data_IF_964849450894
#
_entry.id   IF_964849450894
#
_cell.length_a   1.000
_cell.length_b   1.000
_cell.length_c   1.000
_cell.angle_alpha   90.00
_cell.angle_beta   90.00
_cell.angle_gamma   90.00
#
_symmetry.space_group_name_H-M   'P 1'
#
loop_
_entity.id
_entity.type
_entity.pdbx_description
1 polymer ?
#
# COMPACT_ATOMS: atom_id res chain seq x y z
N UNK A 1 -26.31 4.62 -24.35
CA UNK A 1 -26.67 3.92 -22.98
C UNK A 1 -25.51 2.71 -22.78
N UNK A 2 -25.77 1.64 -23.41
CA UNK A 2 -24.61 0.44 -23.18
C UNK A 2 -23.66 1.10 -23.20
N UNK A 3 -23.14 1.47 -24.40
CA UNK A 3 -21.60 1.00 -24.51
C UNK A 3 -20.84 2.68 -23.11
N UNK A 4 -21.65 3.23 -22.30
CA UNK A 4 -20.81 3.98 -21.33
C UNK A 4 -21.17 3.62 -20.22
N UNK A 5 -22.12 1.90 -19.75
CA UNK A 5 -21.88 1.17 -18.58
C UNK A 5 -20.73 0.64 -18.97
N UNK A 6 -20.38 -0.38 -19.89
CA UNK A 6 -19.31 -0.85 -20.21
C UNK A 6 -18.27 -0.23 -20.12
N UNK A 7 -18.21 0.48 -20.84
CA UNK A 7 -16.87 1.53 -20.38
C UNK A 7 -16.35 1.90 -18.88
N UNK A 8 -17.22 2.35 -18.10
CA UNK A 8 -16.94 2.59 -16.99
C UNK A 8 -16.60 1.01 -16.01
N UNK A 9 -16.82 0.19 -16.50
CA UNK A 9 -16.76 -1.06 -15.88
C UNK A 9 -15.33 -1.44 -16.36
N UNK A 10 -15.27 -1.46 -17.47
CA UNK A 10 -13.50 -1.68 -17.89
C UNK A 10 -12.32 -0.85 -17.00
N UNK A 11 -13.16 0.27 -17.32
CA UNK A 11 -12.02 1.45 -16.82
C UNK A 11 -12.20 1.28 -15.20
N UNK A 12 -13.04 0.74 -14.22
CA UNK A 12 -13.44 0.35 -13.00
C UNK A 12 -12.17 -0.70 -12.88
N UNK A 13 -12.30 -1.82 -13.58
CA UNK A 13 -11.51 -3.21 -13.39
C UNK A 13 -9.84 -2.65 -14.02
N UNK A 14 -9.52 -2.11 -14.76
CA UNK A 14 -8.14 -1.67 -15.14
C UNK A 14 -7.57 -0.82 -13.82
N UNK A 15 -8.43 0.07 -13.47
CA UNK A 15 -8.07 0.50 -12.01
C UNK A 15 -7.84 -0.55 -10.42
N UNK A 16 -8.54 -1.35 -10.65
CA UNK A 16 -8.76 -2.13 -9.35
C UNK A 16 -6.92 -3.40 -9.77
N UNK A 17 -7.00 -3.61 -11.23
CA UNK A 17 -5.94 -4.37 -11.39
C UNK A 17 -4.69 -3.33 -11.37
N UNK A 18 -4.54 -2.04 -11.46
CA UNK A 18 -3.35 -1.52 -11.04
C UNK A 18 -3.09 -1.44 -9.59
N UNK A 19 -4.00 -1.12 -9.06
CA UNK A 19 -3.88 -1.05 -7.30
C UNK A 19 -3.83 -2.51 -6.94
N UNK A 20 -4.28 -3.43 -7.09
CA UNK A 20 -3.51 -5.03 -6.88
C UNK A 20 -1.63 -4.50 -7.85
N UNK A 21 -1.53 -4.44 -8.72
CA UNK A 21 -0.16 -4.65 -8.93
C UNK A 21 0.95 -3.97 -7.91
N UNK A 22 0.39 -2.59 -7.65
CA UNK A 22 0.98 -1.69 -6.67
C UNK A 22 1.26 -2.46 -5.88
N UNK A 23 -0.42 -2.82 -5.05
CA UNK A 23 -0.39 -3.30 -3.51
C UNK A 23 0.75 -4.68 -3.54
N UNK A 24 1.08 -5.29 -4.68
CA UNK A 24 1.60 -6.73 -5.09
C UNK A 24 3.50 -6.04 -4.72
N UNK A 25 3.70 -5.10 -5.28
CA UNK A 25 5.37 -4.99 -5.15
C UNK A 25 5.31 -4.24 -3.98
N UNK A 26 4.52 -3.51 -3.41
CA UNK A 26 4.80 -2.58 -2.22
C UNK A 26 4.45 -4.13 -0.88
N UNK A 27 4.17 -5.26 -1.43
CA UNK A 27 4.17 -6.26 -0.54
C UNK A 27 5.28 -7.32 -0.91
N UNK A 28 5.82 -7.50 -1.42
CA UNK A 28 7.00 -7.83 -1.86
C UNK A 28 8.00 -6.91 -1.82
N UNK A 29 7.86 -5.94 -1.71
CA UNK A 29 9.07 -4.55 -1.64
C UNK A 29 9.88 -5.38 -0.27
N UNK A 30 11.56 -4.75 -0.73
CA UNK A 30 12.22 -5.51 0.38
C UNK A 30 12.29 -6.79 0.47
N UNK A 31 11.96 -8.03 0.36
CA UNK A 31 11.82 -9.13 0.64
C UNK A 31 13.03 -10.15 0.72
N UNK A 32 13.48 -9.82 -0.79
CA UNK A 32 14.46 -10.28 -1.32
C UNK A 32 15.77 -9.20 -1.70
N UNK A 33 17.25 -9.78 -1.68
CA UNK A 33 18.55 -9.00 -1.91
C UNK A 33 18.61 -9.10 -3.35
N UNK A 34 17.48 -8.49 -4.19
CA UNK A 34 17.84 -8.27 -5.85
C UNK A 34 17.85 -6.78 -5.93
N UNK A 35 18.37 -6.14 -6.59
CA UNK A 35 18.58 -4.92 -7.13
C UNK A 35 16.93 -4.06 -7.29
N UNK A 36 16.05 -4.55 -7.49
CA UNK A 36 15.03 -3.78 -7.91
C UNK A 36 14.54 -3.69 -6.86
N UNK A 37 13.93 -4.55 -5.88
CA UNK A 37 13.10 -5.02 -4.31
C UNK A 37 13.98 -4.07 -3.65
N UNK A 38 15.33 -3.73 -3.41
CA UNK A 38 16.02 -2.67 -2.48
C UNK A 38 16.02 -1.33 -3.24
N UNK A 39 15.09 -1.21 -4.43
CA UNK A 39 14.57 0.44 -4.82
C UNK A 39 13.33 0.19 -3.42
N UNK A 40 12.71 -0.61 -3.22
CA UNK A 40 10.97 -0.32 -2.73
C UNK A 40 11.45 -0.74 -1.23
N UNK A 41 11.64 0.74 -0.60
CA UNK A 41 11.60 0.77 0.69
C UNK A 41 10.18 1.86 1.18
N UNK A 42 9.64 1.72 2.60
CA UNK A 42 8.69 2.37 3.20
C UNK A 42 9.21 3.84 4.08
N UNK A 43 10.21 3.71 4.46
CA UNK A 43 10.84 4.89 5.07
C UNK A 43 12.37 5.06 4.58
N UNK A 44 13.30 6.09 4.43
CA UNK A 44 14.55 5.89 4.31
C UNK A 44 15.38 7.06 5.76
N UNK A 45 16.03 6.55 6.43
CA UNK A 45 17.10 7.78 7.14
C UNK A 45 18.58 7.41 6.37
N UNK A 46 19.09 8.59 6.52
CA UNK A 46 20.13 9.37 6.52
C UNK A 46 21.03 9.93 6.76
N UNK A 47 22.40 9.65 7.20
CA UNK A 47 23.55 9.73 8.33
C UNK A 47 24.50 10.91 7.38
N UNK A 48 24.84 11.48 7.46
CA UNK A 48 25.81 12.84 7.10
C UNK A 48 25.74 12.62 5.51
N UNK A 49 24.39 12.42 5.24
CA UNK A 49 24.57 12.46 3.50
C UNK A 49 25.25 11.15 3.07
N UNK A 50 25.80 10.80 3.42
CA UNK A 50 26.54 9.25 2.94
C UNK A 50 26.08 7.97 3.36
N UNK A 51 25.47 7.50 4.48
CA UNK A 51 25.21 6.26 5.13
C UNK A 51 23.38 6.20 5.46
N UNK A 52 22.82 5.14 4.85
CA UNK A 52 21.56 5.28 4.69
C UNK A 52 20.87 3.53 5.32
N UNK A 53 20.05 3.79 6.30
CA UNK A 53 18.87 2.73 6.47
C UNK A 53 17.64 2.95 6.09
N UNK A 54 17.55 1.65 4.85
CA UNK A 54 16.22 1.86 4.40
C UNK A 54 15.26 0.80 5.33
N UNK A 55 13.93 1.12 5.49
CA UNK A 55 12.78 -0.06 6.14
C UNK A 55 12.05 -0.28 5.18
N UNK A 56 11.65 -1.64 5.39
CA UNK A 56 10.66 -2.26 4.08
C UNK A 56 9.71 -3.19 5.22
N UNK A 57 8.58 -3.91 4.92
CA UNK A 57 7.43 -4.31 5.35
C UNK A 57 8.33 -5.56 6.09
N UNK A 58 9.02 -6.64 5.74
CA UNK A 58 10.06 -7.65 5.81
C UNK A 58 11.15 -7.71 6.33
N UNK A 59 11.98 -6.49 5.97
CA UNK A 59 13.41 -5.97 6.90
C UNK A 59 13.66 -4.86 6.56
N UNK A 60 15.21 -4.60 7.47
CA UNK A 60 15.91 -3.52 6.73
C UNK A 60 17.11 -3.82 6.25
N UNK A 61 17.07 -2.65 5.31
CA UNK A 61 18.67 -2.76 4.72
C UNK A 61 19.60 -1.85 5.09
N UNK A 62 20.62 -1.77 5.39
CA UNK A 62 21.71 -0.72 5.12
C UNK A 62 22.57 -0.20 3.97
N UNK A 63 23.35 0.92 3.90
CA UNK A 63 23.90 1.07 2.42
C UNK A 63 24.63 2.52 2.79
N UNK A 64 25.61 2.64 1.77
CA UNK A 64 26.47 3.92 2.17
C UNK A 64 26.46 4.43 0.09
N UNK A 65 26.44 5.35 0.19
CA UNK A 65 26.59 6.33 -1.37
C UNK A 65 25.46 6.09 -2.35
N UNK A 66 24.23 5.64 -1.70
CA UNK A 66 23.11 5.55 -2.51
C UNK A 66 23.36 3.66 -2.87
N UNK A 67 24.78 3.03 -2.35
CA UNK A 67 24.64 1.78 -2.71
C UNK A 67 24.25 0.82 -1.29
N UNK A 68 23.28 -0.04 -1.58
CA UNK A 68 22.70 -1.23 -0.46
C UNK A 68 23.66 -2.27 0.00
N UNK A 69 24.16 -2.21 0.75
CA UNK A 69 25.51 -3.03 1.48
C UNK A 69 24.64 -4.06 2.15
N UNK A 70 24.15 -3.78 3.16
CA UNK A 70 23.41 -5.18 3.98
C UNK A 70 22.11 -5.72 4.37
N UNK A 71 21.42 -6.05 3.89
CA UNK A 71 19.89 -6.55 3.95
C UNK A 71 20.06 -7.54 5.80
N UNK A 72 19.09 -7.13 6.48
CA UNK A 72 18.63 -8.35 7.57
C UNK A 72 17.74 -9.04 6.80
N UNK A 73 17.54 -10.67 7.19
CA UNK A 73 16.79 -11.70 7.03
C UNK A 73 15.22 -11.10 6.74
N UNK A 74 14.84 -11.56 5.73
CA UNK A 74 13.07 -11.29 6.28
C UNK A 74 12.47 -12.04 6.97
N UNK A 75 11.79 -11.14 7.71
CA UNK A 75 10.73 -11.84 8.95
C UNK A 75 9.38 -10.96 8.53
N UNK A 76 8.31 -11.84 9.15
CA UNK A 76 7.06 -11.14 8.94
C UNK A 76 6.42 -10.15 9.90
N UNK A 77 5.83 -8.77 9.62
CA UNK A 77 5.74 -7.82 10.79
C UNK A 77 7.28 -7.07 11.39
N UNK A 78 8.33 -6.64 9.97
CA UNK A 78 9.71 -6.28 10.17
C UNK A 78 9.15 -5.44 11.89
N UNK A 79 10.08 -5.36 12.54
CA UNK A 79 9.70 -4.33 13.58
C UNK A 79 11.51 -3.08 13.78
N UNK A 80 10.77 -2.22 12.95
CA UNK A 80 12.19 -1.48 12.58
C UNK A 80 12.84 -0.78 14.02
N UNK A 81 11.66 -0.67 14.87
CA UNK A 81 12.55 0.00 16.33
C UNK A 81 13.24 -0.99 16.82
N UNK A 82 13.37 -2.30 17.02
CA UNK A 82 14.03 -3.12 17.34
C UNK A 82 15.78 -3.39 16.40
N UNK A 83 15.11 -3.03 15.55
CA UNK A 83 16.85 -2.84 14.94
C UNK A 83 18.21 -2.23 15.82
N UNK A 84 18.95 -3.25 15.23
CA UNK A 84 20.29 -2.86 16.13
C UNK A 84 20.93 -1.72 15.36
N UNK A 85 20.95 -1.53 14.15
CA UNK A 85 21.48 -0.68 12.85
C UNK A 85 20.74 0.74 13.44
N UNK A 86 19.23 0.92 13.60
CA UNK A 86 18.84 1.56 14.50
C UNK A 86 19.36 2.69 15.47
N UNK A 87 20.01 1.79 16.61
CA UNK A 87 20.48 1.99 17.60
C UNK A 87 21.64 3.02 17.81
N UNK A 88 22.67 2.45 16.49
CA UNK A 88 23.72 3.15 16.06
C UNK A 88 23.45 4.35 15.49
N UNK A 89 22.47 4.81 14.99
CA UNK A 89 21.61 5.99 14.40
C UNK A 89 21.10 7.16 15.78
N UNK A 90 20.40 6.64 16.44
CA UNK A 90 19.71 6.90 17.55
C UNK A 90 20.42 7.25 18.79
N UNK A 91 21.04 6.09 19.36
CA UNK A 91 21.87 5.98 19.98
C UNK A 91 21.08 5.56 21.77
N UNK A 92 19.82 5.38 21.14
CA UNK A 92 19.10 4.33 22.73
C UNK A 92 18.09 3.65 21.92
N UNK A 93 17.60 2.64 22.63
CA UNK A 93 16.47 1.46 22.04
C UNK A 93 15.51 2.04 22.40
N UNK A 94 14.42 2.19 20.94
CA UNK A 94 13.14 2.30 20.74
C UNK A 94 12.44 0.88 20.86
N UNK A 95 11.65 0.74 22.04
CA UNK A 95 10.62 0.04 21.82
C UNK A 95 9.01 -0.13 22.16
N UNK A 96 7.99 -0.70 21.93
CA UNK A 96 6.91 -1.23 22.20
C UNK A 96 5.80 -1.04 21.36
N UNK A 97 6.67 -1.02 20.09
CA UNK A 97 5.32 -0.96 18.79
C UNK A 97 4.98 -1.92 18.20
N UNK A 98 5.79 -3.08 18.58
CA UNK A 98 5.49 -4.55 18.07
C UNK A 98 4.41 -5.11 17.29
N UNK A 99 3.63 -4.75 18.07
CA UNK A 99 1.95 -4.98 17.97
C UNK A 99 1.16 -3.76 16.49
N UNK A 100 1.88 -2.54 16.79
CA UNK A 100 1.41 -2.15 15.11
C UNK A 100 1.98 -2.06 14.37
N UNK A 101 3.49 -2.77 14.22
CA UNK A 101 3.69 -3.00 12.81
C UNK A 101 2.84 -4.59 12.46
N UNK A 102 2.40 -5.00 13.65
CA UNK A 102 1.93 -6.62 13.20
C UNK A 102 0.29 -6.20 12.72
N UNK A 103 -0.02 -5.40 13.37
CA UNK A 103 -1.63 -4.55 12.92
C UNK A 103 -1.29 -4.55 11.30
N UNK A 104 -0.59 -3.52 10.85
CA UNK A 104 -0.07 -3.29 9.54
C UNK A 104 0.48 -3.76 8.75
N UNK A 105 0.87 -4.96 8.91
CA UNK A 105 1.41 -6.01 7.90
C UNK A 105 0.27 -6.90 7.75
N UNK A 106 -0.86 -7.42 8.78
CA UNK A 106 -2.28 -8.35 8.69
C UNK A 106 -2.72 -7.36 7.91
N UNK A 107 -3.60 -6.06 8.03
CA UNK A 107 -4.31 -5.37 7.48
C UNK A 107 -3.71 -5.25 5.74
N UNK A 108 -2.74 -4.90 5.66
CA UNK A 108 -1.89 -5.10 4.25
C UNK A 108 -2.65 -6.33 3.29
N UNK A 109 -2.29 -7.11 4.20
CA UNK A 109 -2.68 -8.34 3.27
C UNK A 109 -4.06 -8.82 3.39
N UNK A 110 -5.34 -8.09 4.54
CA UNK A 110 -6.64 -7.92 4.07
C UNK A 110 -6.64 -7.05 2.81
N UNK A 111 -6.16 -5.90 2.55
CA UNK A 111 -6.35 -5.33 1.92
C UNK A 111 -6.29 -6.10 0.40
N UNK A 112 -5.24 -6.83 0.37
CA UNK A 112 -4.56 -7.15 -0.97
C UNK A 112 -5.97 -8.23 -0.83
N UNK A 113 -6.08 -8.94 -0.16
CA UNK A 113 -6.87 -10.15 -0.65
C UNK A 113 -8.52 -9.44 -1.15
N UNK A 114 -9.00 -8.33 -0.45
CA UNK A 114 -10.14 -7.83 -0.87
C UNK A 114 -10.09 -7.47 -2.29
N UNK A 115 -8.96 -6.35 -2.69
CA UNK A 115 -8.41 -6.11 -4.00
C UNK A 115 -8.72 -7.27 -5.14
N UNK A 116 -8.07 -8.31 -4.85
CA UNK A 116 -7.81 -9.61 -5.03
C UNK A 116 -9.34 -10.03 -5.56
N UNK A 117 -9.78 -10.25 -4.61
CA UNK A 117 -11.61 -10.64 -4.72
C UNK A 117 -12.02 -9.52 -5.84
N UNK A 118 -12.64 -8.34 -5.49
CA UNK A 118 -13.00 -7.19 -6.19
C UNK A 118 -12.66 -7.42 -7.43
N UNK A 119 -11.27 -7.88 -7.89
CA UNK A 119 -10.74 -8.43 -9.19
C UNK A 119 -11.51 -9.33 -9.97
N UNK A 120 -11.41 -10.54 -8.90
CA UNK A 120 -11.76 -11.73 -10.07
C UNK A 120 -12.94 -11.92 -10.07
N UNK A 121 -14.00 -11.29 -9.49
CA UNK A 121 -15.16 -11.04 -9.59
C UNK A 121 -15.68 -10.26 -10.64
N UNK A 122 -14.78 -8.93 -10.85
CA UNK A 122 -15.16 -7.73 -11.47
C UNK A 122 -14.91 -9.19 -12.89
N UNK A 123 -13.96 -9.57 -13.04
CA UNK A 123 -13.29 -10.36 -14.46
C UNK A 123 -14.35 -11.56 -14.73
N UNK A 124 -14.42 -12.56 -13.62
CA UNK A 124 -15.37 -14.18 -13.66
C UNK A 124 -16.44 -13.83 -13.91
N UNK A 125 -17.44 -12.56 -13.65
CA UNK A 125 -18.99 -12.60 -13.87
C UNK A 125 -19.12 -11.47 -15.32
N UNK A 126 -19.15 -11.86 -16.07
CA UNK A 126 -19.54 -11.36 -17.34
C UNK A 126 -21.30 -11.23 -17.32
N UNK A 127 -21.24 -9.63 -16.82
CA UNK A 127 -22.82 -9.01 -16.84
C UNK A 127 -23.68 -9.41 -16.09
N UNK A 128 -23.33 -9.72 -14.87
CA UNK A 128 -24.23 -9.42 -13.80
C UNK A 128 -24.23 -7.80 -13.09
N UNK A 129 -25.48 -7.43 -12.76
CA UNK A 129 -25.59 -6.34 -12.18
C UNK A 129 -25.21 -6.23 -10.50
N UNK A 130 -25.22 -7.63 -9.90
CA UNK A 130 -25.39 -7.75 -8.27
C UNK A 130 -23.78 -8.00 -8.04
N UNK A 131 -22.77 -8.43 -8.91
CA UNK A 131 -21.23 -8.52 -9.16
C UNK A 131 -20.98 -7.26 -8.89
N UNK A 132 -22.00 -5.95 -10.04
CA UNK A 132 -21.06 -4.82 -9.88
C UNK A 132 -21.09 -4.37 -8.69
N UNK A 133 -22.10 -4.51 -8.16
CA UNK A 133 -22.33 -3.64 -6.26
C UNK A 133 -21.39 -4.15 -5.67
N UNK A 134 -21.26 -5.89 -5.67
CA UNK A 134 -20.43 -6.63 -4.51
C UNK A 134 -19.04 -5.95 -5.25
N UNK A 135 -18.65 -5.95 -6.52
CA UNK A 135 -17.15 -5.38 -6.98
C UNK A 135 -16.85 -4.12 -6.14
N UNK A 136 -18.12 -2.55 -6.41
CA UNK A 136 -17.96 -1.68 -5.72
C UNK A 136 -17.65 -1.55 -4.28
N UNK A 137 -18.52 -2.15 -3.40
CA UNK A 137 -18.58 -2.85 -2.08
C UNK A 137 -17.32 -3.25 -1.53
N UNK A 138 -16.84 -4.21 -1.84
CA UNK A 138 -15.48 -4.58 -2.03
C UNK A 138 -13.87 -3.98 -2.13
N UNK A 139 -14.27 -2.99 -3.29
CA UNK A 139 -13.25 -2.21 -3.64
C UNK A 139 -13.51 -0.74 -2.53
N UNK A 140 -14.32 -0.48 -2.31
CA UNK A 140 -14.65 0.93 -1.05
C UNK A 140 -13.93 0.14 0.17
N UNK A 141 -14.17 -1.41 0.44
CA UNK A 141 -14.10 -1.63 1.93
C UNK A 141 -12.31 -1.28 1.79
N UNK A 142 -11.65 -2.23 0.72
CA UNK A 142 -10.05 -2.72 0.35
C UNK A 142 -9.61 -0.86 0.23
N UNK A 143 -10.27 0.20 0.44
CA UNK A 143 -9.83 1.55 -0.31
C UNK A 143 -10.06 1.96 1.57
N UNK A 144 -10.80 1.64 2.51
CA UNK A 144 -11.24 2.26 3.91
C UNK A 144 -9.60 1.15 4.34
N UNK A 145 -9.41 0.41 4.53
CA UNK A 145 -8.57 -0.61 4.81
C UNK A 145 -6.96 -0.35 4.50
N UNK A 146 -6.77 0.14 3.36
CA UNK A 146 -5.44 0.88 2.77
C UNK A 146 -5.16 2.27 2.87
N UNK A 147 -6.51 2.95 3.16
CA UNK A 147 -6.05 4.12 4.37
C UNK A 147 -5.52 4.37 5.71
N UNK A 148 -6.42 2.97 6.35
CA UNK A 148 -5.74 2.54 7.62
C UNK A 148 -4.25 2.31 8.00
N UNK A 149 -3.77 1.36 6.50
CA UNK A 149 -3.03 1.02 6.11
C UNK A 149 -1.75 2.31 6.49
N UNK A 150 -2.15 2.96 5.50
CA UNK A 150 -1.33 4.26 5.44
C UNK A 150 -1.23 5.50 6.19
N UNK A 151 -2.13 5.12 6.72
CA UNK A 151 -2.38 6.39 8.30
C UNK A 151 -0.78 5.73 9.16
N UNK A 152 -1.64 4.57 9.35
CA UNK A 152 -0.24 3.61 10.39
C UNK A 152 1.52 3.92 9.60
N UNK A 153 1.54 3.68 8.64
CA UNK A 153 2.72 3.34 7.91
C UNK A 153 3.13 5.01 8.21
N UNK A 154 2.29 6.07 7.88
CA UNK A 154 2.99 7.63 8.01
C UNK A 154 3.36 7.90 9.87
N UNK A 155 2.67 7.59 10.24
CA UNK A 155 2.75 7.59 11.65
C UNK A 155 4.14 7.12 11.99
N UNK A 156 3.83 5.93 11.92
CA UNK A 156 5.22 5.25 12.40
C UNK A 156 6.59 5.92 11.70
N UNK A 157 6.48 5.95 10.43
CA UNK A 157 7.70 6.91 9.87
C UNK A 157 7.73 8.17 10.34
N UNK A 158 6.88 9.41 10.54
CA UNK A 158 7.21 10.12 11.36
C UNK A 158 7.53 10.48 12.76
N UNK A 159 7.69 9.10 13.15
CA UNK A 159 8.31 8.76 14.41
C UNK A 159 8.65 8.79 14.78
N UNK A 160 9.48 7.76 13.45
CA UNK A 160 10.80 7.23 13.54
C UNK A 160 11.88 8.51 13.39
N UNK A 161 11.99 8.85 12.23
CA UNK A 161 12.15 10.14 12.02
C UNK A 161 12.31 11.53 13.19
N UNK A 162 11.21 11.51 13.94
CA UNK A 162 10.95 12.74 14.91
C UNK A 162 12.08 11.92 16.16
N UNK A 163 12.34 10.49 16.05
CA UNK A 163 13.17 10.43 17.20
C UNK A 163 14.27 10.27 16.90
N UNK A 164 14.84 10.33 15.80
CA UNK A 164 16.20 10.25 15.21
C UNK A 164 16.89 11.82 15.36
N UNK A 165 15.60 13.22 14.93
CA UNK A 165 16.05 14.34 14.62
C UNK A 165 16.39 14.98 16.57
N UNK A 166 15.76 14.38 17.53
CA UNK A 166 15.77 14.45 18.59
C UNK A 166 16.94 14.03 19.36
N UNK A 167 18.04 13.25 18.82
CA UNK A 167 19.06 12.75 19.24
C UNK A 167 20.26 13.14 18.15
N UNK A 168 19.88 13.04 17.16
CA UNK A 168 21.16 13.53 16.01
C UNK A 168 20.63 14.02 14.75
N UNK A 169 21.11 15.52 15.01
CA UNK A 169 20.36 16.73 13.93
C UNK A 169 21.48 16.56 12.42
N UNK A 170 22.52 15.47 12.87
CA UNK A 170 22.70 15.07 11.37
C UNK A 170 22.48 13.93 10.40
N UNK A 171 21.38 12.90 10.98
CA UNK A 171 20.48 12.54 10.18
C UNK A 171 19.05 12.83 9.87
N UNK A 172 18.72 12.59 8.80
CA UNK A 172 17.45 12.95 7.84
C UNK A 172 16.94 11.49 7.48
N UNK A 173 15.16 12.49 7.76
CA UNK A 173 14.62 11.24 7.25
C UNK A 173 13.79 11.36 5.99
N UNK A 174 13.50 10.78 5.30
CA UNK A 174 12.68 10.58 3.89
C UNK A 174 11.20 9.47 3.81
N UNK A 175 10.52 9.73 3.00
CA UNK A 175 9.47 8.67 2.92
C UNK A 175 9.77 8.25 0.79
N UNK A 176 9.37 6.65 1.30
CA UNK A 176 10.51 6.08 0.25
C UNK A 176 9.35 5.49 -0.69
N UNK A 177 9.76 4.90 -1.57
CA UNK A 177 8.85 4.79 -3.18
C UNK A 177 7.90 3.65 -2.62
N UNK A 178 7.83 2.80 -1.75
CA UNK A 178 6.88 1.27 -1.80
C UNK A 178 5.19 2.53 -0.70
N UNK A 179 5.76 3.55 -0.15
CA UNK A 179 4.65 4.19 0.16
C UNK A 179 3.88 4.99 -0.60
N UNK A 180 4.64 5.80 -1.63
CA UNK A 180 3.86 6.34 -2.76
C UNK A 180 2.92 5.77 -3.56
N UNK A 181 3.78 4.05 -3.65
CA UNK A 181 2.86 3.18 -4.00
C UNK A 181 1.54 2.74 -3.45
N UNK A 182 1.95 2.11 -2.47
CA UNK A 182 0.69 2.57 -1.61
C UNK A 182 -0.60 3.57 -1.70
N UNK A 183 0.24 4.60 -1.57
CA UNK A 183 -0.69 6.05 -1.88
C UNK A 183 -1.73 5.69 -3.44
N UNK A 184 -0.95 5.13 -4.39
CA UNK A 184 -1.16 5.40 -5.89
C UNK A 184 -2.08 3.79 -6.11
N UNK A 185 -1.90 2.73 -5.26
CA UNK A 185 -3.11 1.82 -5.00
C UNK A 185 -4.29 2.56 -4.35
N UNK A 186 -4.53 3.36 -3.41
CA UNK A 186 -5.39 3.91 -2.41
C UNK A 186 -6.39 4.92 -3.59
N UNK A 187 -5.64 5.76 -4.61
CA UNK A 187 -6.19 6.51 -5.86
C UNK A 187 -6.76 5.74 -6.43
N UNK A 188 -6.30 4.99 -7.21
CA UNK A 188 -6.85 3.77 -7.88
C UNK A 188 -8.05 2.89 -7.27
N UNK A 189 -8.04 2.91 -6.05
CA UNK A 189 -9.49 1.73 -5.94
C UNK A 189 -10.41 2.78 -5.66
N UNK A 190 -9.97 4.32 -5.02
CA UNK A 190 -11.05 5.03 -5.13
C UNK A 190 -11.61 5.60 -6.10
N UNK A 191 -10.80 5.45 -7.28
CA UNK A 191 -11.55 5.77 -8.69
C UNK A 191 -12.36 4.32 -9.13
N UNK A 192 -11.88 3.20 -9.03
CA UNK A 192 -12.36 2.02 -9.34
C UNK A 192 -13.95 1.89 -8.68
N UNK A 193 -13.98 2.32 -7.29
CA UNK A 193 -15.03 2.49 -6.72
C UNK A 193 -16.31 3.04 -7.34
N UNK A 194 -16.11 4.61 -7.53
CA UNK A 194 -16.76 5.67 -8.20
C UNK A 194 -16.86 5.30 -9.59
N UNK A 195 -16.12 4.29 -10.32
CA UNK A 195 -16.49 4.18 -11.85
C UNK A 195 -17.33 2.80 -11.80
N UNK A 196 -17.28 1.49 -10.40
CA UNK A 196 -18.32 0.90 -10.16
C UNK A 196 -19.63 1.60 -9.83
N UNK A 197 -19.27 2.16 -9.36
CA UNK A 197 -21.01 2.87 -8.67
C UNK A 197 -21.22 3.52 -9.68
N UNK A 198 -21.15 4.66 -10.48
CA UNK A 198 -21.48 4.63 -11.56
C UNK A 198 -22.30 3.97 -13.11
N UNK A 199 -21.54 2.75 -13.14
CA UNK A 199 -22.05 1.79 -13.82
C UNK A 199 -23.00 0.93 -13.45
N UNK A 200 -23.47 1.38 -11.91
CA UNK A 200 -24.57 0.64 -11.29
C UNK A 200 -26.18 1.20 -11.89
N UNK A 201 -25.19 3.08 -11.19
CA UNK A 201 -26.58 3.65 -11.60
C UNK A 201 -27.03 4.08 -13.31
N UNK A 202 -26.08 4.02 -14.01
CA UNK A 202 -26.24 4.10 -15.30
C UNK A 202 -27.73 2.88 -15.88
N UNK A 203 -26.75 1.63 -15.26
CA UNK A 203 -27.74 0.50 -15.57
C UNK A 203 -29.01 0.28 -15.42
N UNK A 204 -29.42 1.03 -13.89
CA UNK A 204 -30.47 1.08 -12.75
C UNK A 204 -31.50 2.27 -13.67
N UNK A 205 -31.42 3.34 -14.18
CA UNK A 205 -31.86 4.15 -15.08
C UNK A 205 -32.89 3.70 -16.14
N UNK A 206 -31.91 2.23 -16.71
CA UNK A 206 -32.53 1.82 -17.98
C UNK A 206 -33.41 0.95 -17.83
N UNK A 207 -33.20 -0.05 -16.25
CA UNK A 207 -34.26 -1.23 -16.09
C UNK A 207 -35.61 -0.30 -15.87
N UNK A 208 -35.81 0.79 -15.28
CA UNK A 208 -37.06 1.56 -15.08
C UNK A 208 -37.49 2.32 -16.13
N UNK A 209 -36.87 3.01 -17.49
CA UNK A 209 -37.45 3.06 -18.47
C UNK A 209 -38.25 2.11 -18.67
N UNK A 210 -37.89 0.90 -19.25
CA UNK A 210 -38.78 -0.66 -19.62
C UNK A 210 -39.89 -0.88 -18.54
N UNK A 211 -39.57 -0.93 -17.53
CA UNK A 211 -40.99 -0.66 -16.71
C UNK A 211 -42.56 -0.01 -17.01
N UNK A 212 -42.03 1.42 -17.92
CA UNK A 212 -42.67 2.18 -18.08
C UNK A 212 -43.40 2.26 -19.52
N UNK A 213 -43.21 1.12 -20.37
CA UNK A 213 -43.52 1.09 -21.80
C UNK A 213 -44.37 0.11 -21.19
#
# INVERSE_FOLDING_TARGET
MAFWASFFKYTASIFAFCALVLQFFTLIGNTYNVKFLKLLYIARLTKNGQDFIDFGLWNACTGTNGTVLHCNAPKPAYVWTAESSLTEFIGSPVGGYDKVFLANFILYWCGFALTLFAFIFSVSTHYNRITDSMAAMATCLAFLVLFAVFVILIVVAYRVIGLTHSHNATVQGSIGSATWMTLGAMAALLLATIYYGLGCFFRAKRARTYEKV
#
